data_IF_760100595831
#
_entry.id   IF_760100595831
#
_cell.length_a   1.000
_cell.length_b   1.000
_cell.length_c   1.000
_cell.angle_alpha   90.00
_cell.angle_beta   90.00
_cell.angle_gamma   90.00
#
_symmetry.space_group_name_H-M   'P 1'
#
loop_
_entity.id
_entity.type
_entity.pdbx_description
1 polymer ?
#
# COMPACT_ATOMS: atom_id res chain seq x y z
N UNK A 1 23.32 22.32 6.70
CA UNK A 1 24.57 21.97 7.00
C UNK A 1 24.61 20.22 5.81
N UNK A 2 23.95 20.02 4.87
CA UNK A 2 24.69 18.88 3.77
C UNK A 2 26.25 19.16 3.58
N UNK A 3 26.73 18.02 3.08
CA UNK A 3 27.84 17.77 2.67
C UNK A 3 29.62 17.31 3.34
N UNK A 4 29.46 16.41 4.39
CA UNK A 4 30.53 15.82 4.27
C UNK A 4 30.47 14.46 3.60
N UNK A 5 31.26 14.19 3.36
CA UNK A 5 31.35 12.73 2.39
C UNK A 5 31.77 11.90 3.62
N UNK A 6 30.87 11.16 4.16
CA UNK A 6 31.12 10.26 6.20
C UNK A 6 32.25 9.44 5.14
N UNK A 7 33.44 8.87 5.62
CA UNK A 7 33.81 7.75 4.59
C UNK A 7 33.39 6.95 5.64
N UNK A 8 32.91 6.21 5.23
CA UNK A 8 32.30 5.21 5.76
C UNK A 8 32.79 3.70 5.63
N UNK A 9 33.29 3.04 6.75
CA UNK A 9 34.35 1.95 6.75
C UNK A 9 33.57 0.58 7.39
N UNK A 10 33.67 -0.48 6.70
CA UNK A 10 33.01 -1.90 7.59
C UNK A 10 33.90 -2.49 8.18
N UNK A 11 33.44 -3.08 9.04
CA UNK A 11 34.42 -4.42 9.78
C UNK A 11 33.66 -5.42 9.42
N UNK A 12 34.08 -6.56 9.32
CA UNK A 12 33.43 -7.92 9.53
C UNK A 12 33.09 -8.83 10.90
N UNK A 13 34.09 -8.50 11.73
CA UNK A 13 34.29 -8.47 12.89
C UNK A 13 35.29 -7.92 13.78
N UNK A 14 35.51 -8.01 15.39
CA UNK A 14 35.90 -7.05 15.92
C UNK A 14 37.75 -6.59 15.61
N UNK A 15 38.13 -8.08 15.41
CA UNK A 15 39.26 -8.03 15.09
C UNK A 15 39.91 -7.65 13.90
N UNK A 16 39.22 -7.46 12.48
CA UNK A 16 39.33 -6.26 11.75
C UNK A 16 39.28 -5.09 12.02
N UNK A 17 38.55 -4.46 12.89
CA UNK A 17 38.40 -3.30 13.32
C UNK A 17 39.82 -2.72 13.96
N UNK A 18 39.81 -3.79 15.34
CA UNK A 18 41.19 -3.75 16.03
C UNK A 18 42.84 -3.58 15.00
N UNK A 19 42.86 -4.50 14.16
CA UNK A 19 43.95 -4.30 12.93
C UNK A 19 43.88 -3.21 12.22
N UNK A 20 42.92 -2.69 11.41
CA UNK A 20 42.62 -1.41 11.56
C UNK A 20 43.73 0.25 12.16
N UNK A 21 42.52 -0.09 13.16
CA UNK A 21 43.07 0.59 14.15
C UNK A 21 44.92 0.62 14.47
N UNK A 22 45.48 -0.41 14.68
CA UNK A 22 46.79 -0.80 14.72
C UNK A 22 47.44 -0.40 12.90
N UNK A 23 47.07 -0.17 12.22
CA UNK A 23 47.32 -0.26 10.81
C UNK A 23 48.06 -1.72 9.93
N UNK A 24 47.52 -2.62 10.57
CA UNK A 24 48.05 -3.93 9.99
C UNK A 24 47.31 -4.43 8.97
N UNK A 25 45.71 -3.73 9.15
CA UNK A 25 44.66 -4.08 7.59
C UNK A 25 44.12 -2.41 7.51
N UNK A 26 43.70 -2.93 6.22
CA UNK A 26 42.71 -1.41 5.62
C UNK A 26 41.19 -2.23 5.50
N UNK A 27 40.62 -0.97 6.46
CA UNK A 27 39.03 -0.89 6.21
C UNK A 27 39.16 -0.54 4.94
N UNK A 28 37.87 -1.28 4.34
CA UNK A 28 37.39 -0.52 3.22
C UNK A 28 36.06 0.01 2.94
N UNK A 29 35.25 0.77 2.40
CA UNK A 29 34.04 1.46 1.76
C UNK A 29 33.12 0.37 1.48
N UNK A 30 32.02 -0.02 2.28
CA UNK A 30 31.17 -1.10 1.80
C UNK A 30 30.88 -0.88 0.56
N UNK A 31 30.70 -1.72 -0.16
CA UNK A 31 30.02 -1.49 -2.30
C UNK A 31 28.57 -1.60 -1.83
N UNK A 32 27.81 -0.53 -2.07
CA UNK A 32 26.48 -0.76 -2.31
C UNK A 32 25.93 -1.82 -3.28
N UNK A 33 25.30 -3.05 -2.91
CA UNK A 33 24.56 -3.89 -3.44
C UNK A 33 23.33 -3.91 -3.35
N UNK A 34 22.79 -3.22 -5.03
CA UNK A 34 21.10 -3.19 -5.71
C UNK A 34 20.71 -4.01 -5.80
N UNK A 35 19.39 -4.36 -5.79
CA UNK A 35 18.64 -5.29 -6.71
C UNK A 35 18.74 -4.68 -7.53
N UNK A 36 19.46 -4.94 -8.78
CA UNK A 36 19.06 -4.82 -10.13
C UNK A 36 18.20 -5.53 -11.14
N UNK A 37 17.04 -6.22 -10.76
CA UNK A 37 16.07 -7.59 -11.12
C UNK A 37 14.61 -6.09 -11.02
N UNK A 38 14.52 -6.00 -12.51
CA UNK A 38 12.80 -5.62 -11.97
C UNK A 38 11.93 -6.81 -11.91
N UNK A 39 11.33 -5.99 -10.32
CA UNK A 39 10.37 -6.60 -9.90
C UNK A 39 8.96 -6.13 -10.86
N UNK A 40 8.57 -7.70 -11.67
CA UNK A 40 7.89 -7.28 -12.96
C UNK A 40 6.36 -7.43 -11.80
N UNK A 41 6.06 -6.21 -12.26
CA UNK A 41 3.97 -6.26 -11.82
C UNK A 41 2.83 -6.57 -13.01
N UNK A 42 2.23 -6.96 -12.57
CA UNK A 42 0.88 -6.93 -13.77
C UNK A 42 0.75 -5.89 -14.71
N UNK A 43 0.61 -5.57 -15.80
CA UNK A 43 0.63 -4.35 -16.63
C UNK A 43 -0.94 -3.66 -16.75
N UNK A 44 -1.61 -2.80 -16.95
CA UNK A 44 -2.69 -2.10 -16.63
C UNK A 44 -3.54 -2.42 -17.90
N UNK A 45 -3.15 -2.70 -19.30
CA UNK A 45 -3.07 -3.08 -20.15
C UNK A 45 -3.53 -4.43 -20.62
N UNK A 46 -3.49 -5.64 -19.96
CA UNK A 46 -3.56 -7.01 -19.88
C UNK A 46 -5.30 -7.29 -19.19
N UNK A 47 -5.93 -6.16 -18.35
CA UNK A 47 -6.98 -5.20 -17.92
C UNK A 47 -7.85 -5.23 -18.65
N UNK A 48 -8.80 -6.15 -19.35
CA UNK A 48 -9.79 -5.40 -20.05
C UNK A 48 -10.90 -4.42 -19.42
N UNK A 49 -11.33 -3.55 -20.19
CA UNK A 49 -12.48 -2.73 -19.45
C UNK A 49 -11.93 -2.10 -18.29
N UNK A 50 -12.92 -2.03 -17.42
CA UNK A 50 -12.73 -1.25 -16.29
C UNK A 50 -12.61 0.05 -15.63
N UNK A 51 -12.65 1.00 -16.73
CA UNK A 51 -12.35 2.52 -17.10
C UNK A 51 -12.07 3.10 -15.89
N UNK A 52 -13.39 2.98 -14.80
CA UNK A 52 -13.73 3.77 -14.00
C UNK A 52 -12.74 3.42 -12.72
N UNK A 53 -12.60 1.76 -12.59
CA UNK A 53 -11.12 1.19 -11.60
C UNK A 53 -10.17 1.86 -11.84
N UNK A 54 -9.73 1.57 -13.35
CA UNK A 54 -8.24 1.83 -13.74
C UNK A 54 -8.13 3.36 -12.99
N UNK A 55 -8.97 4.02 -13.71
CA UNK A 55 -9.38 5.91 -13.25
C UNK A 55 -8.95 6.29 -11.74
N UNK A 56 -9.62 5.06 -11.17
CA UNK A 56 -9.54 5.58 -9.50
C UNK A 56 -8.57 4.86 -9.08
N UNK A 57 -7.85 3.81 -9.16
CA UNK A 57 -6.50 3.34 -8.98
C UNK A 57 -5.43 4.33 -9.33
N UNK A 58 -5.57 5.34 -10.24
CA UNK A 58 -4.49 6.21 -10.78
C UNK A 58 -4.78 7.49 -10.07
N UNK A 59 -5.74 7.99 -9.58
CA UNK A 59 -6.53 8.55 -8.76
C UNK A 59 -5.65 8.62 -7.24
N UNK A 60 -5.71 7.29 -7.02
CA UNK A 60 -5.39 6.70 -5.50
C UNK A 60 -3.50 6.56 -5.58
N UNK A 61 -3.25 6.23 -7.06
CA UNK A 61 -1.37 6.27 -6.78
C UNK A 61 -1.00 7.86 -6.88
N UNK A 62 -1.95 8.82 -7.54
CA UNK A 62 -1.49 9.88 -7.82
C UNK A 62 -1.70 11.30 -6.05
N UNK A 63 -2.60 10.79 -5.45
CA UNK A 63 -2.91 11.18 -3.90
C UNK A 63 -2.35 10.61 -2.73
N UNK A 64 -2.12 9.22 -2.87
CA UNK A 64 -1.74 8.51 -1.89
C UNK A 64 -2.93 8.06 -1.41
N UNK A 65 -3.95 8.41 -1.56
CA UNK A 65 -5.56 7.49 -1.32
C UNK A 65 -5.85 6.16 -0.74
N UNK A 66 -6.55 5.73 0.31
CA UNK A 66 -7.13 4.50 0.51
C UNK A 66 -8.12 4.09 -0.64
N UNK A 67 -8.50 3.07 -1.22
CA UNK A 67 -8.94 2.94 -1.92
C UNK A 67 -9.50 1.62 -1.55
N UNK A 68 -11.44 1.44 -1.52
CA UNK A 68 -12.25 0.06 -1.70
C UNK A 68 -13.05 -0.02 -2.59
N UNK A 69 -12.98 -1.09 -3.06
CA UNK A 69 -13.37 -1.84 -4.37
C UNK A 69 -14.80 -2.45 -4.37
N UNK A 70 -15.96 -2.49 -4.56
CA UNK A 70 -17.12 -3.21 -4.52
C UNK A 70 -17.52 -3.87 -5.84
N UNK A 71 -17.49 -4.77 -5.84
CA UNK A 71 -18.28 -5.69 -6.69
C UNK A 71 -18.48 -7.12 -6.88
N UNK A 72 -19.11 -7.65 -7.71
CA UNK A 72 -19.23 -9.31 -7.88
C UNK A 72 -17.72 -9.81 -8.12
N UNK A 73 -17.98 -11.24 -7.50
CA UNK A 73 -16.50 -12.27 -8.01
C UNK A 73 -16.79 -12.21 -9.36
N UNK A 74 -15.39 -12.36 -9.59
CA UNK A 74 -14.61 -12.60 -11.07
C UNK A 74 -14.70 -11.06 -11.64
N UNK A 75 -14.43 -10.51 -11.00
CA UNK A 75 -14.50 -8.76 -12.00
C UNK A 75 -13.06 -8.39 -11.94
N UNK A 76 -12.38 -9.04 -11.19
CA UNK A 76 -10.62 -8.93 -11.92
C UNK A 76 -10.09 -7.60 -10.82
N UNK A 77 -11.25 -7.64 -9.56
CA UNK A 77 -10.31 -6.69 -8.32
C UNK A 77 -9.11 -7.24 -8.36
N UNK A 78 -9.01 -8.22 -7.57
CA UNK A 78 -7.22 -8.93 -7.68
C UNK A 78 -5.84 -8.95 -8.82
N UNK A 79 -6.35 -8.67 -9.58
CA UNK A 79 -5.50 -8.17 -10.95
C UNK A 79 -5.22 -7.01 -11.03
N UNK A 80 -6.57 -5.95 -10.79
CA UNK A 80 -6.43 -4.49 -10.75
C UNK A 80 -5.64 -4.01 -9.51
N UNK A 81 -5.87 -4.40 -8.26
CA UNK A 81 -5.19 -4.23 -7.05
C UNK A 81 -3.00 -4.75 -7.16
N UNK A 82 -3.52 -5.61 -7.77
CA UNK A 82 -1.73 -6.49 -8.34
C UNK A 82 -0.97 -5.41 -8.94
N UNK A 83 -1.96 -4.58 -10.03
CA UNK A 83 -1.44 -3.64 -10.70
C UNK A 83 -1.00 -1.98 -10.63
N UNK A 84 -1.33 -1.79 -9.46
CA UNK A 84 -1.60 -0.91 -8.45
C UNK A 84 -0.03 -0.29 -7.70
N UNK A 85 1.08 -1.14 -7.64
CA UNK A 85 2.23 -1.07 -7.51
C UNK A 85 3.68 -0.82 -8.96
N UNK A 86 2.80 -0.72 -9.80
CA UNK A 86 3.10 -0.61 -11.59
C UNK A 86 3.40 0.34 -11.93
N UNK A 87 2.46 1.56 -11.06
CA UNK A 87 1.92 3.02 -11.32
C UNK A 87 2.54 3.84 -10.31
N UNK A 88 3.34 3.07 -9.23
CA UNK A 88 3.57 4.21 -7.84
C UNK A 88 4.97 4.66 -8.38
N UNK A 89 5.03 5.94 -7.81
CA UNK A 89 6.76 6.88 -8.12
C UNK A 89 7.88 5.88 -6.94
N UNK A 90 8.98 6.00 -7.90
CA UNK A 90 10.55 5.18 -7.51
C UNK A 90 10.01 5.35 -5.95
N UNK A 91 10.77 5.06 -4.68
CA UNK A 91 10.85 4.87 -4.02
C UNK A 91 12.03 6.16 -3.55
N UNK A 92 12.34 7.13 -2.85
CA UNK A 92 13.05 8.04 -2.00
C UNK A 92 14.37 7.13 -1.41
N UNK A 93 15.74 7.57 -1.38
CA UNK A 93 16.93 6.90 -0.56
C UNK A 93 16.41 6.67 0.92
N UNK A 94 15.40 7.61 1.38
CA UNK A 94 15.30 7.41 2.82
C UNK A 94 13.99 6.35 2.87
N UNK A 95 12.95 6.29 1.74
CA UNK A 95 12.11 5.07 1.82
C UNK A 95 13.06 3.94 1.73
N UNK A 96 13.83 3.78 0.94
CA UNK A 96 14.98 2.14 0.55
C UNK A 96 15.21 1.87 1.84
N UNK A 97 16.01 2.80 2.61
CA UNK A 97 16.83 2.31 4.15
C UNK A 97 15.54 1.85 5.20
N UNK A 98 14.34 2.63 5.51
CA UNK A 98 13.40 2.38 6.06
C UNK A 98 12.79 1.05 5.70
N UNK A 99 12.34 0.71 4.56
CA UNK A 99 12.05 -0.34 4.44
C UNK A 99 12.96 -1.54 4.17
N UNK A 100 14.21 -1.55 4.14
CA UNK A 100 15.66 -1.96 4.39
C UNK A 100 15.45 -2.41 5.66
N UNK A 101 15.85 -1.81 6.56
CA UNK A 101 15.54 -1.97 8.27
C UNK A 101 14.76 -2.04 8.57
N UNK A 102 13.29 -2.75 8.09
CA UNK A 102 12.31 -3.46 8.54
C UNK A 102 12.36 -4.53 7.86
N UNK A 103 12.85 -4.86 7.00
CA UNK A 103 13.12 -6.77 6.22
C UNK A 103 14.47 -7.35 6.55
N UNK A 104 15.18 -5.97 7.34
CA UNK A 104 16.48 -6.82 7.80
C UNK A 104 15.94 -7.49 9.49
N UNK A 105 15.39 -6.34 9.92
CA UNK A 105 14.29 -6.65 11.62
C UNK A 105 13.67 -8.12 11.36
N UNK A 106 12.85 -8.16 10.22
CA UNK A 106 11.68 -9.07 9.88
C UNK A 106 12.91 -10.19 9.42
N UNK A 107 14.40 -10.45 9.41
CA UNK A 107 14.99 -11.55 9.45
C UNK A 107 14.60 -11.83 7.64
N UNK A 108 13.96 -11.19 6.50
CA UNK A 108 13.75 -11.34 5.41
C UNK A 108 14.92 -10.65 4.42
N UNK A 109 16.22 -10.47 5.14
CA UNK A 109 17.17 -9.89 4.11
C UNK A 109 17.62 -10.83 3.23
N UNK A 110 17.61 -9.94 1.95
CA UNK A 110 17.56 -11.17 0.64
C UNK A 110 19.33 -10.52 0.44
N UNK A 111 20.61 -11.40 0.59
CA UNK A 111 21.99 -11.45 0.91
C UNK A 111 22.75 -9.81 0.43
N UNK A 112 21.94 -9.47 1.68
CA UNK A 112 22.72 -7.81 1.55
C UNK A 112 22.08 -7.03 -0.02
N UNK A 113 21.19 -7.46 -0.46
CA UNK A 113 20.95 -6.56 -1.47
C UNK A 113 19.56 -5.35 -0.70
N UNK A 114 19.54 -4.38 -1.46
CA UNK A 114 18.70 -3.17 -1.02
C UNK A 114 17.94 -3.18 -2.39
N UNK A 115 16.37 -3.27 -2.09
CA UNK A 115 15.56 -2.95 -3.06
C UNK A 115 14.69 -1.66 -3.04
N UNK A 116 14.37 -1.57 -4.70
CA UNK A 116 14.09 -0.20 -5.07
C UNK A 116 12.65 -0.42 -5.14
N UNK A 117 11.89 -1.95 -5.03
CA UNK A 117 10.70 -1.49 -5.63
C UNK A 117 9.42 -1.59 -4.11
N UNK A 118 8.76 -1.00 -4.09
CA UNK A 118 7.55 -0.41 -3.03
C UNK A 118 7.33 -2.08 -2.54
N UNK A 119 7.38 -2.21 -1.14
CA UNK A 119 6.45 -3.31 -0.75
C UNK A 119 5.32 -3.68 -1.16
N UNK A 120 4.48 -4.16 -1.39
CA UNK A 120 3.28 -4.83 -1.54
C UNK A 120 3.14 -6.07 -1.05
N UNK A 121 1.60 -6.30 -0.16
CA UNK A 121 1.66 -7.00 1.01
C UNK A 121 -0.34 -7.43 0.41
N UNK A 122 -0.02 -9.37 0.28
CA UNK A 122 -1.40 -9.29 0.26
C UNK A 122 -1.43 -10.28 0.87
N UNK A 123 -1.85 -9.66 2.40
CA UNK A 123 -2.22 -11.29 3.35
C UNK A 123 -3.55 -12.25 3.08
N UNK A 124 -3.28 -13.47 3.21
CA UNK A 124 -4.69 -13.81 3.06
C UNK A 124 -5.56 -13.68 3.76
N UNK A 125 -7.27 -14.16 4.00
CA UNK A 125 -7.93 -13.76 5.09
C UNK A 125 -8.05 -14.52 6.49
N UNK A 126 -7.07 -15.36 6.26
CA UNK A 126 -6.90 -16.46 6.99
C UNK A 126 -5.66 -15.61 8.24
N UNK A 127 -5.05 -14.58 8.04
CA UNK A 127 -4.00 -13.72 8.81
C UNK A 127 -4.52 -13.94 9.92
N UNK A 128 -3.95 -14.33 10.98
CA UNK A 128 -4.01 -13.99 12.17
C UNK A 128 -3.66 -12.13 12.56
N UNK A 129 -4.15 -11.73 14.07
CA UNK A 129 -3.55 -10.51 14.69
C UNK A 129 -2.30 -10.97 14.75
N UNK A 130 -1.50 -11.73 15.40
CA UNK A 130 -0.20 -11.68 15.08
C UNK A 130 0.50 -11.43 14.16
N UNK A 131 0.23 -12.12 13.01
CA UNK A 131 0.71 -12.27 11.47
C UNK A 131 0.36 -10.30 11.00
N UNK A 132 -0.71 -9.89 11.35
CA UNK A 132 -1.21 -8.50 10.34
C UNK A 132 -0.27 -7.21 11.26
N UNK A 133 -0.18 -7.31 12.36
CA UNK A 133 0.32 -6.32 13.40
C UNK A 133 1.73 -6.66 13.63
N UNK A 134 2.19 -7.75 14.04
CA UNK A 134 3.51 -8.08 14.23
C UNK A 134 3.17 -8.76 15.61
N UNK A 135 4.27 -9.04 16.69
CA UNK A 135 4.34 -9.93 17.90
C UNK A 135 5.61 -10.94 17.57
N UNK A 136 5.72 -11.33 19.17
CA UNK A 136 6.24 -12.32 19.43
C UNK A 136 6.67 -12.22 20.88
N UNK A 137 7.70 -12.82 21.70
CA UNK A 137 8.19 -12.51 22.79
C UNK A 137 9.76 -12.47 23.39
N UNK A 138 9.68 -11.71 24.30
CA UNK A 138 10.99 -10.78 24.64
C UNK A 138 11.74 -9.91 23.52
N UNK A 139 12.73 -10.10 23.18
CA UNK A 139 13.73 -9.63 22.38
C UNK A 139 13.22 -10.18 20.76
N UNK A 140 12.07 -10.91 20.79
CA UNK A 140 12.09 -11.04 19.02
C UNK A 140 10.68 -10.79 18.84
N UNK A 141 10.32 -9.94 19.20
CA UNK A 141 9.43 -8.74 18.37
C UNK A 141 9.70 -8.64 17.09
N UNK A 142 8.64 -9.34 16.23
CA UNK A 142 8.90 -9.24 14.84
C UNK A 142 7.72 -8.05 14.18
N UNK A 143 8.11 -7.52 13.41
CA UNK A 143 7.21 -6.67 12.54
C UNK A 143 6.10 -7.73 11.53
N UNK A 144 4.93 -6.92 11.42
CA UNK A 144 3.46 -7.61 10.85
C UNK A 144 3.18 -7.23 9.37
N UNK A 145 2.20 -7.82 8.28
CA UNK A 145 2.04 -7.61 7.61
C UNK A 145 2.50 -5.69 6.97
N UNK A 146 1.00 -4.93 8.24
CA UNK A 146 1.42 -3.37 8.06
C UNK A 146 2.63 -3.07 8.20
N UNK A 147 3.40 -3.26 9.18
CA UNK A 147 4.73 -2.46 9.14
C UNK A 147 5.48 -3.14 7.88
N UNK A 148 5.32 -4.28 7.35
CA UNK A 148 6.16 -4.71 6.39
C UNK A 148 5.46 -3.98 4.73
N UNK A 149 4.56 -3.54 4.89
CA UNK A 149 3.88 -2.83 3.80
C UNK A 149 4.42 -1.23 4.19
N UNK A 150 5.60 -0.87 4.46
CA UNK A 150 5.68 0.32 5.14
C UNK A 150 6.05 1.31 3.26
N UNK A 151 5.80 2.36 3.14
CA UNK A 151 6.15 3.09 2.00
C UNK A 151 5.67 2.25 0.62
N UNK A 152 4.57 1.58 0.98
CA UNK A 152 4.33 0.53 -0.25
C UNK A 152 2.79 0.25 0.02
N UNK A 153 2.16 -0.81 -0.26
CA UNK A 153 0.86 -1.18 -0.23
C UNK A 153 0.65 -2.26 0.47
N UNK A 154 -0.63 -1.71 1.21
CA UNK A 154 -1.42 -3.06 1.73
C UNK A 154 -2.54 -3.40 1.11
N UNK A 155 -2.50 -4.56 0.71
CA UNK A 155 -4.09 -5.26 -0.34
C UNK A 155 -4.70 -6.25 0.53
N UNK A 156 -6.03 -5.59 0.88
CA UNK A 156 -6.92 -6.76 1.72
C UNK A 156 -8.00 -7.20 0.69
N UNK A 157 -7.45 -8.62 -0.11
CA UNK A 157 -8.59 -8.77 -0.74
C UNK A 157 -9.75 -9.69 -0.31
N UNK A 158 -11.03 -9.59 -0.56
CA UNK A 158 -12.06 -9.91 0.18
C UNK A 158 -12.08 -9.81 1.72
N UNK A 159 -12.12 -8.08 2.12
CA UNK A 159 -11.74 -7.44 3.25
C UNK A 159 -13.07 -8.26 4.38
N UNK A 160 -14.25 -8.15 4.38
CA UNK A 160 -14.87 -8.73 5.26
C UNK A 160 -15.02 -10.49 5.46
N UNK A 161 -14.19 -10.90 4.78
CA UNK A 161 -13.77 -12.55 5.29
C UNK A 161 -12.80 -12.61 6.07
N UNK A 162 -12.00 -11.06 6.52
CA UNK A 162 -10.96 -11.30 7.81
C UNK A 162 -11.63 -11.25 8.80
N UNK A 163 -11.28 -12.03 10.20
CA UNK A 163 -11.74 -11.80 11.63
C UNK A 163 -11.77 -10.55 11.68
N UNK A 164 -12.79 -9.80 12.04
CA UNK A 164 -13.00 -8.21 12.77
C UNK A 164 -12.08 -7.80 13.56
N UNK A 165 -11.25 -8.33 14.65
CA UNK A 165 -10.44 -7.89 15.06
C UNK A 165 -9.06 -7.65 14.60
N UNK A 166 -9.08 -8.24 13.24
CA UNK A 166 -7.63 -8.28 12.43
C UNK A 166 -7.86 -6.75 11.61
N UNK A 167 -9.40 -6.45 11.24
CA UNK A 167 -9.60 -5.44 10.53
C UNK A 167 -9.41 -4.25 11.01
N UNK A 168 -10.20 -4.27 12.86
CA UNK A 168 -9.97 -3.21 13.38
C UNK A 168 -8.59 -2.86 13.83
N UNK A 169 -7.92 -3.94 13.87
CA UNK A 169 -6.76 -3.29 14.73
C UNK A 169 -5.88 -2.87 13.16
N UNK A 170 -6.09 -2.19 11.92
CA UNK A 170 -5.69 -1.14 10.77
C UNK A 170 -6.14 0.54 11.12
N UNK A 171 -6.97 0.56 12.20
CA UNK A 171 -7.48 1.97 12.11
C UNK A 171 -6.19 2.70 12.50
N UNK A 172 -5.78 2.61 13.95
CA UNK A 172 -4.25 3.48 14.55
C UNK A 172 -3.48 3.56 13.22
N UNK A 173 -3.21 2.74 12.44
CA UNK A 173 -1.79 2.25 11.55
C UNK A 173 -2.33 3.54 10.33
N UNK A 174 -3.59 3.16 10.07
CA UNK A 174 -4.18 4.36 8.96
C UNK A 174 -3.96 5.88 9.14
N UNK A 175 -4.54 6.18 10.32
CA UNK A 175 -4.59 7.32 10.70
C UNK A 175 -3.14 7.87 11.26
N UNK A 176 -2.09 7.00 11.66
CA UNK A 176 -1.16 7.46 12.21
C UNK A 176 0.22 7.39 12.19
N UNK A 177 0.55 6.25 10.93
CA UNK A 177 0.96 5.63 10.21
C UNK A 177 2.06 5.09 11.00
N UNK A 178 1.53 4.59 12.03
CA UNK A 178 2.49 4.31 13.07
C UNK A 178 1.50 2.39 13.76
N UNK A 179 2.63 1.42 14.48
CA UNK A 179 2.03 0.83 15.53
C UNK A 179 2.74 -0.03 16.47
N UNK A 180 2.18 0.19 17.41
CA UNK A 180 2.79 -0.47 18.83
C UNK A 180 2.79 -1.12 18.84
N UNK A 181 3.20 -2.10 18.99
CA UNK A 181 3.57 -3.61 19.71
C UNK A 181 4.19 -3.45 21.05
N UNK A 182 2.99 -3.58 22.26
CA UNK A 182 3.14 -3.88 23.64
C UNK A 182 3.19 -5.25 23.95
N UNK A 183 4.05 -5.92 24.56
CA UNK A 183 4.41 -7.56 24.70
C UNK A 183 4.53 -7.03 26.37
N UNK A 184 4.69 -8.10 27.42
CA UNK A 184 4.82 -8.31 28.89
C UNK A 184 6.44 -7.94 28.91
N UNK A 185 7.23 -8.18 28.19
CA UNK A 185 8.41 -7.14 28.38
C UNK A 185 9.15 -6.30 27.21
N UNK A 186 8.34 -5.70 26.33
CA UNK A 186 8.86 -4.88 25.35
C UNK A 186 7.75 -4.23 24.45
N UNK A 187 8.41 -2.64 24.52
CA UNK A 187 7.41 -1.48 23.74
C UNK A 187 7.84 -1.40 22.63
N UNK A 188 7.61 -2.32 21.25
CA UNK A 188 8.16 -1.37 20.34
C UNK A 188 7.55 -0.90 19.32
N UNK A 189 7.89 0.38 18.97
CA UNK A 189 7.15 1.09 17.81
C UNK A 189 7.81 1.14 16.41
N UNK A 190 6.98 0.67 15.30
CA UNK A 190 6.98 0.14 13.98
C UNK A 190 6.60 1.45 13.06
N UNK A 191 7.24 2.20 12.08
CA UNK A 191 6.76 2.82 11.36
C UNK A 191 6.06 1.89 10.31
N UNK A 192 4.73 2.32 9.96
CA UNK A 192 3.18 1.74 9.38
C UNK A 192 2.70 2.73 8.24
N UNK A 193 3.25 3.63 7.65
CA UNK A 193 3.17 4.69 6.28
C UNK A 193 2.99 3.74 5.21
N UNK A 194 1.64 2.61 5.05
CA UNK A 194 1.27 1.72 3.79
C UNK A 194 -0.01 2.86 3.21
N UNK A 195 0.06 2.92 2.27
CA UNK A 195 -1.31 2.83 0.93
C UNK A 195 -2.38 1.41 1.24
N UNK A 196 -3.28 2.08 1.36
CA UNK A 196 -4.58 0.72 1.98
C UNK A 196 -5.41 0.73 0.54
N UNK A 197 -5.25 -0.77 0.23
CA UNK A 197 -5.88 -1.07 -1.25
C UNK A 197 -7.21 -2.10 -0.65
N UNK A 198 -8.47 -2.14 -0.57
CA UNK A 198 -9.24 -3.60 -0.57
C UNK A 198 -10.70 -3.73 -1.56
N UNK A 199 -10.86 -4.64 -1.70
CA UNK A 199 -12.04 -5.34 -1.96
C UNK A 199 -12.98 -6.21 -1.39
N UNK A 200 -14.14 -6.05 -1.66
CA UNK A 200 -14.90 -6.57 -1.18
C UNK A 200 -16.10 -7.28 -2.28
N UNK A 201 -16.67 -8.22 -1.87
CA UNK A 201 -18.30 -8.48 -2.32
C UNK A 201 -19.41 -7.82 -1.60
N UNK A 202 -20.31 -7.78 -2.70
CA UNK A 202 -22.14 -7.28 -2.27
C UNK A 202 -22.46 -8.12 -1.29
N UNK A 203 -22.04 -9.47 -1.44
CA UNK A 203 -22.70 -9.93 -0.22
C UNK A 203 -21.65 -11.35 0.04
N UNK A 204 -21.62 -11.93 1.70
CA UNK A 204 -20.79 -13.13 1.29
C UNK A 204 -20.85 -14.41 0.28
N UNK A 205 -22.51 -14.35 -0.21
CA UNK A 205 -22.65 -15.60 -1.13
C UNK A 205 -22.04 -14.91 -2.64
N UNK A 206 -21.39 -13.65 -3.12
CA UNK A 206 -21.44 -13.06 -4.47
C UNK A 206 -22.45 -13.00 -5.47
N UNK A 207 -23.45 -13.31 -4.72
CA UNK A 207 -25.00 -13.17 -6.03
C UNK A 207 -25.87 -11.90 -5.81
N UNK A 208 -25.64 -11.23 -4.84
CA UNK A 208 -25.97 -9.98 -4.97
C UNK A 208 -26.01 -8.86 -5.95
N UNK A 209 -26.94 -9.06 -6.44
CA UNK A 209 -27.25 -7.93 -7.63
C UNK A 209 -26.48 -8.34 -8.79
N UNK A 210 -26.91 -9.82 -8.99
CA UNK A 210 -26.10 -10.61 -10.20
C UNK A 210 -27.76 -11.08 -11.24
N UNK A 211 -27.43 -10.47 -12.76
CA UNK A 211 -28.50 -10.60 -13.32
C UNK A 211 -29.29 -12.01 -13.52
N UNK A 212 -28.58 -13.22 -12.85
CA UNK A 212 -28.49 -14.40 -13.25
C UNK A 212 -28.59 -15.36 -12.14
N UNK A 213 -28.21 -14.83 -11.26
CA UNK A 213 -28.19 -15.41 -9.71
C UNK A 213 -28.79 -15.08 -8.94
N UNK A 214 -30.02 -14.87 -7.81
CA UNK A 214 -30.49 -14.55 -6.49
C UNK A 214 -29.47 -15.10 -5.22
N UNK A 215 -29.56 -14.22 -4.22
CA UNK A 215 -29.31 -13.83 -2.72
C UNK A 215 -30.12 -14.52 -2.34
N UNK A 216 -30.42 -15.61 -2.12
CA UNK A 216 -31.56 -16.26 -1.15
C UNK A 216 -31.86 -15.75 0.02
N UNK A 217 -30.47 -15.07 0.98
CA UNK A 217 -30.86 -14.68 2.40
C UNK A 217 -30.84 -12.99 2.20
N UNK A 218 -31.10 -12.24 0.81
CA UNK A 218 -31.05 -10.79 1.08
C UNK A 218 -31.94 -10.50 1.43
N UNK A 219 -32.21 -8.99 2.10
CA UNK A 219 -30.70 -8.05 1.91
C UNK A 219 -29.97 -8.57 3.62
N UNK A 220 -30.27 -9.26 4.20
CA UNK A 220 -30.07 -9.66 4.92
C UNK A 220 -28.24 -10.44 5.56
N UNK A 221 -28.36 -11.04 4.41
CA UNK A 221 -26.75 -11.36 4.13
C UNK A 221 -25.77 -10.46 3.81
N UNK A 222 -26.53 -9.00 2.77
CA UNK A 222 -25.48 -8.25 2.60
C UNK A 222 -25.24 -8.01 4.08
N UNK A 223 -26.26 -7.15 4.68
CA UNK A 223 -26.29 -6.13 5.44
C UNK A 223 -25.00 -7.16 6.87
N UNK A 224 -25.19 -8.54 6.92
CA UNK A 224 -24.43 -8.87 7.93
C UNK A 224 -23.07 -9.05 7.44
N UNK A 225 -22.74 -9.51 6.47
CA UNK A 225 -21.31 -9.29 5.21
C UNK A 225 -20.50 -7.55 5.48
N UNK A 226 -21.38 -7.14 5.07
CA UNK A 226 -20.70 -5.38 5.17
C UNK A 226 -20.34 -5.02 6.76
N UNK A 227 -21.18 -5.29 7.66
CA UNK A 227 -21.33 -5.05 8.92
C UNK A 227 -19.84 -5.44 10.15
N UNK A 228 -19.14 -6.32 9.57
CA UNK A 228 -18.00 -7.08 9.79
C UNK A 228 -16.98 -5.77 9.52
N UNK A 229 -16.82 -4.66 8.74
CA UNK A 229 -16.35 -3.75 8.59
C UNK A 229 -16.30 -2.44 9.42
N UNK A 230 -15.82 -2.11 10.52
CA UNK A 230 -16.51 -1.33 10.85
C UNK A 230 -16.80 0.17 10.67
N UNK A 231 -17.31 1.34 10.83
CA UNK A 231 -17.54 2.38 10.12
C UNK A 231 -16.18 3.52 10.11
N UNK A 232 -15.49 3.23 11.55
CA UNK A 232 -14.04 3.86 11.50
C UNK A 232 -13.12 3.22 10.46
N UNK A 233 -13.40 2.13 9.92
CA UNK A 233 -12.50 1.37 9.20
C UNK A 233 -13.05 1.86 7.28
N UNK A 234 -14.16 1.96 6.89
CA UNK A 234 -15.12 2.91 6.28
C UNK A 234 -14.12 4.37 5.55
N UNK A 235 -14.56 4.68 7.44
CA UNK A 235 -14.37 6.19 6.93
C UNK A 235 -12.39 6.57 6.49
N UNK A 236 -12.19 5.47 6.99
CA UNK A 236 -10.46 5.31 6.53
C UNK A 236 -10.27 4.44 5.47
N UNK A 237 -11.04 4.83 4.06
CA UNK A 237 -11.06 4.95 2.86
C UNK A 237 -11.72 5.99 2.08
N UNK A 238 -10.46 7.09 1.04
CA UNK A 238 -10.74 8.24 0.69
C UNK A 238 -11.61 8.11 -0.61
N UNK A 239 -11.89 6.91 -1.24
CA UNK A 239 -12.60 6.35 -2.52
C UNK A 239 -13.16 4.87 -2.45
N UNK A 240 -14.11 4.86 -2.65
CA UNK A 240 -15.19 4.29 -2.91
C UNK A 240 -15.67 4.30 -4.24
N UNK A 241 -15.90 2.81 -4.57
CA UNK A 241 -16.12 2.41 -6.49
C UNK A 241 -16.63 1.13 -6.68
N UNK A 242 -17.47 0.88 -7.47
CA UNK A 242 -18.17 -0.12 -7.87
C UNK A 242 -17.34 -0.63 -9.14
N UNK A 243 -17.30 -1.65 -9.25
CA UNK A 243 -16.48 -2.93 -10.31
C UNK A 243 -17.39 -3.73 -10.66
N UNK A 244 -18.10 -3.06 -11.95
CA UNK A 244 -19.06 -4.37 -12.88
C UNK A 244 -18.88 -5.22 -13.22
N UNK A 245 -19.51 -6.13 -13.22
CA UNK A 245 -18.89 -7.50 -14.52
C UNK A 245 -19.05 -6.78 -15.43
N UNK A 246 -17.76 -7.06 -16.62
CA UNK A 246 -18.27 -6.82 -17.76
C UNK A 246 -19.09 -8.34 -18.84
N UNK A 247 -20.08 -7.89 -19.52
CA UNK A 247 -20.53 -9.47 -19.94
C UNK A 247 -19.10 -9.67 -20.98
N UNK A 248 -19.00 -10.68 -21.16
CA UNK A 248 -18.34 -12.01 -21.77
C UNK A 248 -18.74 -11.58 -22.97
N UNK A 249 -19.85 -11.66 -23.24
CA UNK A 249 -20.57 -11.73 -24.38
C UNK A 249 -19.99 -10.35 -25.73
N UNK A 250 -20.29 -9.37 -24.67
CA UNK A 250 -19.95 -8.20 -25.47
C UNK A 250 -18.42 -7.74 -25.24
N UNK A 251 -17.57 -8.39 -25.40
CA UNK A 251 -16.18 -8.65 -25.68
C UNK A 251 -15.67 -8.20 -27.22
N UNK A 252 -16.21 -8.76 -28.26
CA UNK A 252 -16.49 -8.23 -29.35
C UNK A 252 -16.44 -6.64 -29.60
N UNK A 253 -17.28 -6.02 -28.72
CA UNK A 253 -17.63 -4.15 -28.68
C UNK A 253 -16.56 -3.85 -28.00
N UNK A 254 -15.29 -4.39 -27.17
CA UNK A 254 -14.54 -3.79 -26.77
C UNK A 254 -13.54 -3.52 -27.49
N UNK A 255 -13.11 -1.97 -27.85
CA UNK A 255 -12.11 -1.62 -28.76
C UNK A 255 -10.71 -1.98 -27.59
N UNK A 256 -10.00 -3.02 -28.73
CA UNK A 256 -8.36 -3.19 -27.87
C UNK A 256 -7.49 -2.49 -27.81
N UNK A 257 -7.52 -1.00 -29.08
CA UNK A 257 -6.39 -0.65 -29.74
C UNK A 257 -6.58 0.73 -28.36
N UNK A 258 -7.17 1.16 -27.26
CA UNK A 258 -7.49 1.64 -26.13
C UNK A 258 -6.80 1.46 -24.94
N UNK A 259 -6.36 0.37 -24.99
CA UNK A 259 -6.02 -0.02 -23.43
C UNK A 259 -4.42 0.32 -23.03
N UNK A 260 -5.02 1.50 -22.13
CA UNK A 260 -3.26 2.04 -21.21
C UNK A 260 -2.58 1.12 -20.88
N UNK A 261 -1.30 0.88 -21.21
CA UNK A 261 -0.24 0.55 -20.12
C UNK A 261 -0.14 1.09 -19.04
N UNK A 262 0.22 0.68 -17.98
CA UNK A 262 0.85 0.73 -17.28
C UNK A 262 2.47 1.94 -16.82
N UNK A 263 3.04 1.75 -18.22
CA UNK A 263 4.09 3.03 -18.39
C UNK A 263 3.16 4.27 -18.27
N UNK A 264 2.39 4.07 -19.26
CA UNK A 264 2.07 5.63 -19.22
C UNK A 264 1.35 6.17 -18.31
N UNK A 265 0.39 5.36 -17.64
CA UNK A 265 -0.29 6.10 -16.16
C UNK A 265 0.84 6.27 -15.08
N UNK A 266 1.67 4.87 -14.87
CA UNK A 266 2.90 5.78 -14.17
C UNK A 266 3.61 7.13 -14.17
N UNK A 267 3.68 7.43 -15.83
CA UNK A 267 4.30 8.73 -16.16
C UNK A 267 3.05 9.89 -15.75
N UNK A 268 1.88 9.92 -16.09
CA UNK A 268 1.16 10.83 -15.11
C UNK A 268 0.88 11.11 -13.77
N UNK A 269 0.98 9.63 -12.85
CA UNK A 269 1.24 9.45 -11.53
C UNK A 269 2.36 10.31 -10.89
N UNK A 270 3.21 10.36 -11.77
CA UNK A 270 5.14 10.64 -11.40
C UNK A 270 4.40 12.06 -11.53
N UNK A 271 4.01 13.01 -12.68
CA UNK A 271 3.90 14.32 -12.80
C UNK A 271 3.20 15.10 -11.98
N UNK A 272 1.95 14.12 -11.32
CA UNK A 272 0.85 14.51 -10.05
C UNK A 272 1.78 14.76 -9.01
N UNK A 273 2.75 13.70 -8.41
CA UNK A 273 3.32 14.05 -7.72
C UNK A 273 4.80 14.62 -7.97
N UNK A 274 5.31 15.17 -8.50
CA UNK A 274 6.33 16.19 -8.53
C UNK A 274 5.39 17.66 -8.15
N UNK A 275 4.15 17.66 -8.73
CA UNK A 275 3.63 18.92 -8.76
C UNK A 275 3.43 18.95 -6.99
N UNK A 276 2.39 18.01 -6.35
CA UNK A 276 2.71 17.92 -4.62
C UNK A 276 3.74 18.54 -4.10
N UNK A 277 5.02 17.29 -4.87
CA UNK A 277 6.54 17.77 -3.80
C UNK A 277 6.41 19.22 -3.77
N UNK A 278 6.47 19.88 -5.10
CA UNK A 278 6.76 21.39 -5.12
C UNK A 278 6.07 21.93 -3.86
N UNK A 279 4.35 21.59 -4.24
CA UNK A 279 3.45 22.47 -3.64
C UNK A 279 3.28 22.28 -1.97
N UNK A 280 3.93 21.38 -1.32
CA UNK A 280 4.30 20.68 0.01
C UNK A 280 6.12 20.97 0.63
N UNK A 281 6.35 21.51 -0.82
CA UNK A 281 7.95 22.22 0.38
C UNK A 281 8.09 22.43 1.37
N UNK A 282 8.51 22.18 2.51
CA UNK A 282 8.46 22.88 3.81
C UNK A 282 8.03 22.33 4.73
N UNK A 283 6.83 21.25 4.19
CA UNK A 283 5.94 21.04 5.25
C UNK A 283 5.71 19.06 5.45
N UNK A 284 5.16 18.65 6.28
CA UNK A 284 5.79 17.25 6.73
C UNK A 284 5.11 16.08 5.79
N UNK A 285 4.40 16.51 4.80
CA UNK A 285 3.15 15.94 4.21
C UNK A 285 3.59 15.68 2.92
N UNK A 286 3.48 14.93 2.06
CA UNK A 286 4.49 14.39 0.40
C UNK A 286 2.96 14.12 -0.42
N UNK A 287 1.53 14.16 -0.13
CA UNK A 287 0.55 13.43 -0.67
C UNK A 287 -0.72 14.20 -0.31
N UNK A 288 -1.55 14.03 -1.10
CA UNK A 288 -2.82 14.56 -0.66
C UNK A 288 -3.53 14.06 0.12
N UNK A 289 -3.60 12.48 0.52
CA UNK A 289 -4.38 12.12 1.36
C UNK A 289 -4.06 12.28 2.76
N UNK A 290 -2.50 13.60 2.61
CA UNK A 290 -2.35 13.92 4.32
C UNK A 290 -2.96 15.18 5.01
N UNK A 291 -3.49 16.26 3.77
CA UNK A 291 -3.50 17.31 3.64
C UNK A 291 -4.88 17.41 5.35
N UNK A 292 -4.41 18.13 5.89
CA UNK A 292 -5.34 18.25 7.21
C UNK A 292 -5.48 20.04 7.38
N UNK A 293 -6.85 20.04 8.05
CA UNK A 293 -7.07 21.53 8.49
C UNK A 293 -6.77 23.06 7.65
N UNK A 294 -5.81 23.39 7.55
CA UNK A 294 -5.43 24.65 6.84
C UNK A 294 -5.26 24.63 5.25
N UNK A 295 -4.45 23.69 5.74
CA UNK A 295 -3.80 23.04 4.34
C UNK A 295 -4.86 22.21 3.04
N UNK A 296 -5.58 21.81 4.04
CA UNK A 296 -6.97 21.91 2.97
C UNK A 296 -7.84 22.90 1.95
N UNK A 297 -8.26 23.22 2.63
CA UNK A 297 -8.41 24.86 2.49
C UNK A 297 -7.51 25.31 1.41
N UNK A 298 -6.27 25.24 1.72
CA UNK A 298 -5.65 26.45 0.93
C UNK A 298 -5.54 25.21 -0.53
N UNK A 299 -5.39 24.08 -0.57
CA UNK A 299 -4.68 23.86 -1.66
C UNK A 299 -5.51 22.69 -2.25
N UNK A 300 -7.14 22.58 -2.02
CA UNK A 300 -8.02 20.99 -1.96
C UNK A 300 -9.33 21.95 -1.80
N UNK A 301 -9.29 23.02 -1.82
CA UNK A 301 -10.76 23.54 -1.45
C UNK A 301 -11.68 23.09 -3.11
N UNK A 302 -12.91 22.66 -2.54
CA UNK A 302 -13.98 22.59 -4.02
C UNK A 302 -14.06 23.61 -4.72
N UNK A 303 -13.91 23.36 -6.49
CA UNK A 303 -15.07 24.46 -6.97
C UNK A 303 -16.29 24.48 -6.85
N UNK A 304 -16.66 25.64 -6.99
CA UNK A 304 -18.52 26.04 -7.00
C UNK A 304 -19.70 24.51 -7.08
N UNK A 305 -19.18 23.68 -8.23
CA UNK A 305 -19.78 22.91 -8.89
C UNK A 305 -19.44 21.53 -7.67
N UNK A 306 -18.27 21.40 -6.87
CA UNK A 306 -18.34 20.17 -5.82
C UNK A 306 -18.50 20.79 -4.74
N UNK A 307 -18.60 21.80 -4.53
CA UNK A 307 -19.51 22.23 -3.48
C UNK A 307 -20.95 22.04 -2.84
N UNK A 308 -21.77 22.29 -4.51
CA UNK A 308 -23.04 22.15 -4.32
C UNK A 308 -23.37 20.28 -4.35
N UNK A 309 -22.54 19.48 -4.79
CA UNK A 309 -22.62 18.44 -4.27
C UNK A 309 -22.49 17.58 -2.83
N UNK A 310 -21.67 18.78 -2.14
CA UNK A 310 -21.28 18.36 -0.68
C UNK A 310 -22.75 18.53 0.40
N UNK A 311 -23.34 19.30 -0.24
CA UNK A 311 -24.91 19.68 0.34
C UNK A 311 -25.73 18.93 -0.38
#
# INVERSE_FOLDING_TARGET
MLGRVINILVAGNLIELVNHFKGSQVLTPPEAKLQDEPINYPDFKDIKGQKIAKRALEIAASGGHNLLMFGPPRTGKSRLTACLPSILPKMSTKEILECSTITSIAGKFLDGKLTKARPFRTPHHSCSLAAMVGGGVGKKVKPGEITLAHNGVLCLDELPEFPQHVIDALRQPIENGEILISGSNAHIKYPANFQLIAAMNPCKCGYLGDPYKECMKAPKCASDYQMKVSGPIMDGFDLHIEVSSINVYNYDLIDYSSEENSKDIAARVKKVRLIQEKRYEGYNIKTNNRLDRQLLIDYAMPADEGRDLLE
#
